data_IF_121651616238
#
_entry.id   IF_121651616238
#
_cell.length_a   1.000
_cell.length_b   1.000
_cell.length_c   1.000
_cell.angle_alpha   90.00
_cell.angle_beta   90.00
_cell.angle_gamma   90.00
#
_symmetry.space_group_name_H-M   'P 1'
#
loop_
_entity.id
_entity.type
_entity.pdbx_description
1 polymer ?
#
# COMPACT_ATOMS: atom_id res chain seq x y z
N UNK A 1 1.94 -41.73 13.25
CA UNK A 1 3.37 -41.93 12.14
C UNK A 1 3.68 -40.06 12.41
N UNK A 2 4.80 -39.80 13.28
CA UNK A 2 5.54 -38.59 12.81
C UNK A 2 5.69 -38.41 12.12
N UNK A 3 6.21 -37.39 11.08
CA UNK A 3 6.85 -37.16 10.14
C UNK A 3 8.27 -37.38 9.93
N UNK A 4 9.18 -38.82 9.68
CA UNK A 4 10.26 -39.08 9.18
C UNK A 4 10.67 -37.85 8.03
N UNK A 5 11.26 -37.03 9.11
CA UNK A 5 11.85 -36.13 7.37
C UNK A 5 12.90 -35.11 7.89
N UNK A 6 14.03 -35.92 8.27
CA UNK A 6 15.39 -34.61 8.29
C UNK A 6 15.92 -33.93 6.76
N UNK A 7 14.77 -33.02 6.67
CA UNK A 7 15.77 -32.29 5.53
C UNK A 7 16.45 -30.77 5.70
N UNK A 8 17.42 -30.51 5.77
CA UNK A 8 17.40 -28.87 5.69
C UNK A 8 17.18 -27.99 4.23
N UNK A 9 16.05 -27.25 4.29
CA UNK A 9 15.44 -26.50 3.62
C UNK A 9 15.46 -25.08 3.36
N UNK A 10 15.40 -24.74 2.23
CA UNK A 10 16.01 -23.22 2.12
C UNK A 10 14.07 -22.59 2.28
N UNK A 11 14.05 -21.71 3.01
CA UNK A 11 12.42 -21.16 2.75
C UNK A 11 12.70 -19.86 2.18
N UNK A 12 12.05 -19.29 1.43
CA UNK A 12 11.96 -17.74 1.54
C UNK A 12 10.17 -17.32 1.80
N UNK A 13 10.93 -16.10 3.21
CA UNK A 13 9.44 -15.17 3.43
C UNK A 13 9.41 -14.00 2.60
N UNK A 14 8.36 -14.17 1.72
CA UNK A 14 8.02 -13.11 0.75
C UNK A 14 7.27 -11.96 2.24
N UNK A 15 7.43 -11.03 2.22
CA UNK A 15 6.83 -9.69 3.40
C UNK A 15 6.30 -8.86 2.09
N UNK A 16 4.88 -8.67 2.18
CA UNK A 16 3.89 -7.65 1.31
C UNK A 16 2.89 -7.00 2.91
N UNK A 17 2.54 -5.68 2.21
CA UNK A 17 1.83 -4.89 3.15
C UNK A 17 0.16 -4.98 2.67
N UNK A 18 -0.49 -5.39 3.34
CA UNK A 18 -1.64 -5.78 2.99
C UNK A 18 -2.25 -4.42 2.54
N UNK A 19 -2.52 -3.31 3.08
CA UNK A 19 -3.08 -1.77 2.57
C UNK A 19 -2.47 -1.10 1.25
N UNK A 20 -1.17 -2.24 0.75
CA UNK A 20 -0.47 -1.93 -0.29
C UNK A 20 0.13 -2.89 -1.38
N UNK A 21 -0.79 -3.68 -1.28
CA UNK A 21 -0.41 -5.49 -1.76
C UNK A 21 0.38 -5.41 -3.47
N UNK A 22 -0.29 -4.41 -3.85
CA UNK A 22 0.07 -4.83 -5.30
C UNK A 22 1.57 -3.81 -5.58
N UNK A 23 1.50 -2.84 -4.61
CA UNK A 23 2.94 -2.09 -4.68
C UNK A 23 3.95 -2.91 -3.40
N UNK A 24 3.64 -3.51 -2.70
CA UNK A 24 4.75 -4.31 -2.20
C UNK A 24 4.75 -5.34 -2.76
N UNK A 25 4.35 -6.04 -3.65
CA UNK A 25 4.43 -7.39 -3.62
C UNK A 25 5.72 -7.35 -4.83
N UNK A 26 7.07 -8.62 -4.05
CA UNK A 26 7.84 -8.64 -5.05
C UNK A 26 7.67 -9.27 -6.39
N UNK A 27 7.46 -8.87 -7.58
CA UNK A 27 6.09 -8.95 -8.68
C UNK A 27 7.98 -9.91 -9.61
N UNK A 28 9.32 -9.09 -9.46
CA UNK A 28 10.05 -9.45 -10.22
C UNK A 28 10.76 -10.99 -9.64
N UNK A 29 10.84 -10.66 -8.11
CA UNK A 29 11.72 -11.59 -7.48
C UNK A 29 10.66 -13.09 -7.63
N UNK A 30 9.69 -13.05 -7.29
CA UNK A 30 8.69 -14.09 -7.25
C UNK A 30 8.60 -14.80 -8.71
N UNK A 31 8.64 -13.83 -10.10
CA UNK A 31 8.56 -14.48 -11.48
C UNK A 31 9.70 -15.17 -11.93
N UNK A 32 11.02 -15.04 -11.56
CA UNK A 32 12.10 -15.13 -11.09
C UNK A 32 12.40 -16.45 -10.57
N UNK A 33 11.94 -16.57 -9.40
CA UNK A 33 12.31 -17.52 -8.67
C UNK A 33 11.23 -18.85 -9.25
N UNK A 34 10.09 -18.28 -9.71
CA UNK A 34 9.25 -19.44 -10.02
C UNK A 34 9.62 -19.88 -11.28
N UNK A 35 10.32 -19.33 -12.44
CA UNK A 35 10.84 -19.60 -13.78
C UNK A 35 11.96 -20.39 -13.35
N UNK A 36 12.64 -20.07 -12.13
CA UNK A 36 14.10 -20.90 -11.94
C UNK A 36 13.11 -22.33 -11.23
N UNK A 37 12.34 -22.52 -10.60
CA UNK A 37 11.25 -23.27 -9.76
C UNK A 37 10.60 -24.25 -10.88
N UNK A 38 10.63 -23.52 -11.77
CA UNK A 38 9.95 -24.21 -13.37
C UNK A 38 11.10 -25.74 -13.92
N UNK A 39 12.19 -24.52 -14.19
CA UNK A 39 13.08 -25.04 -14.71
C UNK A 39 14.03 -26.15 -14.05
N UNK A 40 14.22 -25.89 -13.11
CA UNK A 40 14.54 -26.88 -11.83
C UNK A 40 13.69 -28.23 -11.91
N UNK A 41 12.66 -28.50 -12.25
CA UNK A 41 11.49 -29.63 -12.27
C UNK A 41 11.49 -30.51 -13.47
N UNK A 42 12.97 -30.21 -14.61
CA UNK A 42 13.46 -31.39 -15.40
C UNK A 42 14.56 -32.32 -14.46
N UNK A 43 15.22 -31.57 -13.62
CA UNK A 43 16.34 -32.14 -12.78
C UNK A 43 15.93 -32.43 -11.22
N UNK A 44 15.53 -33.81 -11.21
CA UNK A 44 15.08 -34.23 -10.11
C UNK A 44 15.59 -34.08 -8.62
N UNK A 45 16.85 -33.76 -8.54
CA UNK A 45 18.11 -33.24 -7.25
C UNK A 45 18.02 -32.02 -6.82
N UNK A 46 17.12 -30.88 -7.20
CA UNK A 46 17.50 -29.56 -6.65
C UNK A 46 16.43 -29.58 -6.17
N UNK A 47 16.39 -29.83 -4.64
CA UNK A 47 15.48 -29.24 -3.38
C UNK A 47 15.21 -27.28 -4.18
N UNK A 48 14.06 -27.58 -4.64
CA UNK A 48 13.15 -26.05 -4.71
C UNK A 48 12.89 -25.35 -2.88
N UNK A 49 12.77 -23.89 -3.41
CA UNK A 49 13.16 -23.06 -2.09
C UNK A 49 11.60 -23.42 -1.45
N UNK A 50 11.25 -23.48 0.12
CA UNK A 50 9.87 -23.22 0.18
C UNK A 50 9.68 -21.54 0.18
N UNK A 51 8.17 -21.52 -0.32
CA UNK A 51 8.13 -19.98 -0.55
C UNK A 51 7.07 -19.74 0.61
N UNK A 52 6.84 -18.74 1.64
CA UNK A 52 5.90 -18.22 2.70
C UNK A 52 5.58 -17.31 2.64
N UNK A 53 4.22 -16.83 1.76
CA UNK A 53 3.76 -15.59 2.03
C UNK A 53 3.31 -14.69 3.37
N UNK A 54 4.13 -13.35 3.73
CA UNK A 54 3.44 -13.19 4.80
C UNK A 54 2.35 -11.42 4.42
N UNK A 55 1.49 -11.93 5.12
CA UNK A 55 0.83 -10.61 4.68
C UNK A 55 0.69 -9.37 6.04
N UNK A 56 1.71 -8.10 6.24
CA UNK A 56 1.93 -7.61 7.29
C UNK A 56 0.61 -6.28 7.38
N UNK A 57 0.49 -5.75 8.28
CA UNK A 57 -0.24 -4.63 8.57
C UNK A 57 -1.67 -4.83 8.68
N UNK A 58 -2.17 -6.21 8.69
CA UNK A 58 -3.43 -6.43 8.90
C UNK A 58 -4.38 -5.53 9.59
N UNK A 59 -4.07 -5.12 10.86
CA UNK A 59 -4.00 -4.13 11.59
C UNK A 59 -4.82 -3.13 11.49
N UNK A 60 -4.34 -2.40 10.22
CA UNK A 60 -4.40 -1.16 9.32
C UNK A 60 -5.97 -1.63 8.60
N UNK A 61 -6.31 -2.74 8.08
CA UNK A 61 -6.87 -2.67 7.53
C UNK A 61 -8.37 -2.68 7.95
N UNK A 62 -9.91 -2.27 7.29
CA UNK A 62 -11.00 -2.42 8.12
C UNK A 62 -11.53 -3.91 8.64
N UNK A 63 -11.98 -3.21 9.88
CA UNK A 63 -12.99 -4.50 11.15
C UNK A 63 -14.09 -4.92 9.98
N UNK A 64 -14.49 -4.48 8.57
CA UNK A 64 -15.15 -4.99 8.37
C UNK A 64 -14.54 -6.39 7.28
N UNK A 65 -13.46 -6.45 7.02
CA UNK A 65 -13.20 -7.75 6.00
C UNK A 65 -12.92 -8.80 6.96
N UNK A 66 -13.85 -9.96 6.88
CA UNK A 66 -13.56 -11.13 7.71
C UNK A 66 -12.33 -11.65 7.38
N UNK A 67 -11.36 -12.58 8.37
CA UNK A 67 -10.21 -13.13 8.38
C UNK A 67 -10.22 -14.54 7.50
N UNK A 68 -10.81 -15.02 7.14
CA UNK A 68 -11.43 -15.68 5.61
C UNK A 68 -11.37 -15.26 4.42
N UNK A 69 -12.07 -14.00 4.37
CA UNK A 69 -11.99 -13.57 2.99
C UNK A 69 -10.89 -13.08 2.82
N UNK A 70 -10.16 -12.21 3.96
CA UNK A 70 -8.67 -11.51 3.56
C UNK A 70 -7.82 -12.60 3.09
N UNK A 71 -7.68 -13.75 3.57
CA UNK A 71 -6.52 -15.15 3.38
C UNK A 71 -7.36 -15.50 1.45
N UNK A 72 -8.55 -15.99 1.88
CA UNK A 72 -8.75 -16.03 -0.11
C UNK A 72 -8.16 -14.75 -0.95
N UNK A 73 -8.56 -13.65 -0.54
CA UNK A 73 -7.89 -12.20 -1.99
C UNK A 73 -6.53 -12.57 -1.47
N UNK A 74 -6.13 -12.34 -0.62
CA UNK A 74 -4.21 -12.51 -0.39
C UNK A 74 -3.89 -13.97 -1.36
N UNK A 75 -4.32 -15.08 -1.66
CA UNK A 75 -3.49 -16.12 -1.76
C UNK A 75 -4.45 -15.88 -3.52
N UNK A 76 -5.24 -15.27 -3.67
CA UNK A 76 -5.90 -15.19 -5.28
C UNK A 76 -4.59 -14.40 -6.00
N UNK A 77 -4.93 -13.07 -5.02
CA UNK A 77 -3.91 -12.21 -5.32
C UNK A 77 -2.16 -12.39 -5.87
N UNK A 78 -1.80 -13.43 -5.17
CA UNK A 78 -0.20 -13.49 -5.18
C UNK A 78 -0.11 -14.56 -6.02
N UNK A 79 -1.18 -15.53 -6.47
CA UNK A 79 -1.28 -16.27 -7.82
C UNK A 79 -1.56 -15.32 -9.47
N UNK A 80 -2.33 -14.21 -9.17
CA UNK A 80 -2.50 -13.34 -10.44
C UNK A 80 -0.73 -12.18 -10.38
N UNK A 81 -0.19 -12.42 -9.22
CA UNK A 81 1.46 -11.40 -9.35
C UNK A 81 2.51 -12.90 -9.89
N UNK A 82 2.45 -13.60 -9.99
CA UNK A 82 3.13 -14.98 -10.84
C UNK A 82 4.05 -15.72 -8.91
N UNK A 83 2.53 -15.86 -8.29
CA UNK A 83 3.47 -16.89 -7.23
C UNK A 83 2.47 -17.62 -7.12
N UNK A 84 2.10 -19.05 -7.98
CA UNK A 84 1.00 -19.52 -8.25
C UNK A 84 1.10 -20.87 -7.08
N UNK A 85 2.32 -20.98 -6.46
CA UNK A 85 2.42 -22.07 -5.34
C UNK A 85 2.93 -21.87 -4.18
N UNK A 86 2.20 -21.92 -3.11
CA UNK A 86 2.94 -20.92 -1.91
C UNK A 86 3.05 -21.95 -0.99
N UNK A 87 4.00 -22.48 0.07
CA UNK A 87 3.89 -23.13 1.05
C UNK A 87 2.74 -23.10 2.13
N UNK A 88 2.61 -21.66 2.43
CA UNK A 88 2.00 -20.93 3.14
C UNK A 88 1.33 -19.42 3.18
N UNK A 89 0.73 -19.28 3.88
CA UNK A 89 0.04 -17.70 3.62
C UNK A 89 -0.33 -17.25 5.35
N UNK A 90 0.29 -16.42 5.88
CA UNK A 90 -0.19 -15.98 6.81
C UNK A 90 -0.18 -14.85 7.25
N UNK A 91 -1.14 -14.08 7.95
CA UNK A 91 -1.50 -13.16 8.12
C UNK A 91 -1.58 -12.49 9.30
N UNK A 92 -0.46 -10.93 9.54
CA UNK A 92 0.44 -11.12 10.61
C UNK A 92 0.30 -9.24 10.87
N UNK A 93 0.48 -8.92 12.26
CA UNK A 93 0.58 -7.66 12.69
C UNK A 93 1.51 -7.54 13.93
N UNK A 94 2.63 -6.93 12.92
CA UNK A 94 3.70 -7.07 14.41
C UNK A 94 3.67 -6.23 14.96
N UNK A 95 2.81 -5.18 15.56
CA UNK A 95 2.45 -4.28 16.29
C UNK A 95 1.46 -4.63 17.35
N UNK A 96 0.36 -5.38 16.81
CA UNK A 96 -0.54 -5.96 17.67
C UNK A 96 -0.13 -7.37 17.70
N UNK A 97 0.71 -7.73 17.68
CA UNK A 97 1.30 -9.03 17.89
C UNK A 97 0.46 -10.41 17.46
N UNK A 98 -0.17 -9.91 16.05
CA UNK A 98 -1.34 -10.70 15.66
C UNK A 98 -0.85 -11.50 14.88
N UNK A 99 -0.96 -12.86 14.97
CA UNK A 99 -0.07 -14.03 14.12
C UNK A 99 1.42 -14.70 13.86
N UNK A 100 2.32 -13.61 14.67
CA UNK A 100 3.36 -14.23 14.84
C UNK A 100 3.82 -15.51 15.27
N UNK A 101 3.29 -16.06 16.56
CA UNK A 101 3.95 -17.01 17.07
C UNK A 101 3.43 -18.52 15.96
N UNK A 102 2.74 -18.15 15.27
CA UNK A 102 2.26 -19.27 14.68
C UNK A 102 2.76 -18.94 13.49
N UNK A 103 3.55 -18.04 12.47
CA UNK A 103 4.25 -18.00 11.68
C UNK A 103 5.82 -18.35 12.16
N UNK A 104 5.91 -18.23 13.18
CA UNK A 104 7.41 -18.68 14.17
C UNK A 104 7.72 -20.36 13.86
N UNK A 105 6.60 -20.85 14.38
CA UNK A 105 6.53 -21.73 14.63
C UNK A 105 6.58 -22.95 13.64
N UNK A 106 5.67 -22.22 12.34
CA UNK A 106 5.96 -22.42 10.84
C UNK A 106 7.21 -22.77 10.19
N UNK A 107 7.88 -21.44 10.39
CA UNK A 107 8.93 -21.00 9.54
C UNK A 107 9.98 -22.30 10.21
N UNK A 108 10.20 -22.40 11.81
CA UNK A 108 11.22 -23.16 12.40
C UNK A 108 10.95 -24.78 11.66
N UNK A 109 9.71 -25.03 11.93
CA UNK A 109 9.19 -26.51 11.27
C UNK A 109 9.83 -27.04 9.76
N UNK A 110 9.79 -25.78 8.96
CA UNK A 110 9.36 -25.81 7.55
C UNK A 110 11.10 -25.95 7.08
N UNK A 111 12.24 -24.69 8.19
CA UNK A 111 13.67 -24.52 7.65
C UNK A 111 13.81 -25.86 8.21
N UNK A 112 13.88 -26.14 9.41
CA UNK A 112 14.76 -27.34 10.32
C UNK A 112 15.49 -27.26 11.10
N UNK A 113 16.54 -28.16 11.53
CA UNK A 113 17.59 -27.87 12.16
C UNK A 113 19.01 -26.87 11.63
N UNK A 114 18.92 -26.89 10.35
CA UNK A 114 19.80 -26.41 9.34
C UNK A 114 19.75 -25.78 8.16
N UNK A 115 18.59 -25.29 8.44
CA UNK A 115 18.11 -24.11 7.37
C UNK A 115 18.50 -23.37 6.74
N UNK A 116 18.19 -22.14 5.67
CA UNK A 116 18.33 -21.24 5.71
C UNK A 116 16.94 -20.59 5.51
N UNK A 117 16.71 -19.38 6.08
CA UNK A 117 15.45 -18.51 5.97
C UNK A 117 15.86 -16.83 5.29
N UNK A 118 15.27 -16.38 4.08
CA UNK A 118 15.48 -15.35 3.86
C UNK A 118 14.19 -14.68 3.77
N UNK A 119 14.49 -13.45 4.14
CA UNK A 119 13.03 -12.65 4.39
C UNK A 119 13.46 -11.49 3.30
N UNK A 120 12.45 -11.44 2.15
CA UNK A 120 12.45 -10.89 1.11
C UNK A 120 11.15 -9.78 1.10
N UNK A 121 11.01 -8.60 0.50
CA UNK A 121 9.66 -7.49 0.35
C UNK A 121 10.05 -6.43 0.12
N UNK A 122 9.49 -5.75 -0.61
CA UNK A 122 9.32 -4.38 -0.38
C UNK A 122 9.58 -3.10 0.67
N UNK A 123 10.57 -2.02 0.33
CA UNK A 123 11.09 -0.88 1.20
C UNK A 123 9.76 -1.04 2.10
N UNK A 124 9.53 -0.57 3.64
CA UNK A 124 8.23 -0.19 4.19
C UNK A 124 6.83 -1.71 4.00
N UNK A 125 7.51 -2.31 3.69
CA UNK A 125 6.72 -3.49 4.23
C UNK A 125 6.37 -4.51 5.11
N UNK A 126 7.38 -3.62 6.05
CA UNK A 126 6.91 -4.15 7.50
C UNK A 126 8.01 -5.26 7.80
N UNK A 127 8.94 -5.72 6.96
CA UNK A 127 10.04 -6.73 7.40
C UNK A 127 10.67 -6.08 8.38
N UNK A 128 11.62 -5.37 8.65
CA UNK A 128 12.41 -5.06 9.99
C UNK A 128 11.71 -4.98 11.07
N UNK A 129 10.45 -4.61 11.56
CA UNK A 129 9.39 -4.75 12.41
C UNK A 129 8.78 -6.19 12.63
N UNK A 130 8.42 -7.05 11.64
CA UNK A 130 8.13 -8.30 11.78
C UNK A 130 9.35 -9.23 12.42
N UNK A 131 10.79 -8.89 11.79
CA UNK A 131 11.68 -9.84 12.44
C UNK A 131 11.73 -9.31 13.62
N UNK A 132 12.21 -7.52 14.25
CA UNK A 132 11.93 -7.45 15.70
C UNK A 132 10.73 -8.22 16.32
N UNK A 133 9.69 -8.35 15.78
CA UNK A 133 8.39 -8.89 16.40
C UNK A 133 8.97 -10.63 16.78
N UNK A 134 9.77 -11.50 15.73
CA UNK A 134 9.97 -12.94 16.00
C UNK A 134 11.57 -12.89 16.99
N UNK A 135 11.84 -11.87 16.88
CA UNK A 135 13.27 -12.02 17.93
C UNK A 135 12.70 -11.79 18.85
N UNK A 136 11.79 -11.03 19.60
CA UNK A 136 10.72 -10.44 20.82
C UNK A 136 9.85 -11.95 21.23
N UNK A 137 9.33 -12.38 20.24
CA UNK A 137 8.80 -14.02 20.62
C UNK A 137 9.76 -15.18 21.00
N UNK A 138 10.73 -15.05 20.73
CA UNK A 138 12.26 -16.14 21.55
C UNK A 138 12.72 -15.27 22.59
N UNK A 139 12.56 -14.22 22.89
CA UNK A 139 12.70 -13.82 23.95
C UNK A 139 14.66 -13.52 23.59
N UNK A 140 15.04 -13.27 22.83
CA UNK A 140 16.31 -13.27 21.81
C UNK A 140 16.44 -11.89 22.16
N UNK A 141 17.59 -11.25 22.18
CA UNK A 141 18.26 -9.86 21.51
C UNK A 141 18.49 -10.18 20.31
N UNK A 142 18.34 -9.50 19.19
CA UNK A 142 18.21 -9.42 18.03
C UNK A 142 20.03 -9.09 17.63
N UNK A 143 20.91 -10.12 17.47
CA UNK A 143 21.79 -9.97 16.82
C UNK A 143 22.62 -10.09 15.74
N UNK A 144 22.62 -8.47 15.22
CA UNK A 144 22.97 -8.39 13.70
C UNK A 144 24.49 -8.88 13.73
N UNK A 145 24.78 -10.36 13.53
CA UNK A 145 25.94 -10.67 13.37
C UNK A 145 27.31 -10.32 12.26
N UNK A 146 26.85 -10.33 10.65
CA UNK A 146 27.83 -10.05 9.85
C UNK A 146 26.55 -9.85 8.23
N UNK A 147 27.38 -8.25 8.06
CA UNK A 147 26.85 -7.44 6.40
C UNK A 147 27.32 -8.33 5.09
N UNK A 148 26.72 -9.06 4.27
CA UNK A 148 27.42 -9.54 3.16
C UNK A 148 27.21 -8.55 2.01
N UNK A 149 28.50 -8.08 1.61
CA UNK A 149 28.69 -7.07 0.53
C UNK A 149 27.89 -7.69 -0.32
N UNK A 150 26.61 -6.87 -0.89
CA UNK A 150 25.74 -7.27 -2.51
C UNK A 150 26.45 -6.05 -3.50
N UNK A 151 27.05 -6.50 -4.59
CA UNK A 151 27.29 -5.42 -5.45
C UNK A 151 26.19 -4.56 -5.63
N UNK A 152 26.79 -2.94 -5.67
CA UNK A 152 25.86 -1.82 -5.83
C UNK A 152 24.41 -1.58 -5.00
N UNK A 153 24.71 -2.05 -3.63
CA UNK A 153 23.79 -1.19 -2.07
C UNK A 153 24.55 -1.26 -1.33
N UNK A 154 24.04 0.08 -0.71
CA UNK A 154 24.83 0.88 0.50
C UNK A 154 24.46 -0.49 1.77
N UNK A 155 23.50 -1.16 1.58
CA UNK A 155 23.27 -1.90 3.05
C UNK A 155 23.21 -4.12 2.42
N UNK A 156 24.33 -4.26 2.87
CA UNK A 156 23.99 -5.53 2.66
C UNK A 156 22.96 -6.80 3.36
N UNK A 157 23.22 -7.89 2.71
CA UNK A 157 22.61 -9.09 3.55
C UNK A 157 22.64 -9.24 4.82
N UNK A 158 21.83 -9.06 5.89
CA UNK A 158 22.06 -8.91 7.09
C UNK A 158 21.73 -10.34 7.78
N UNK A 159 23.01 -11.10 8.90
CA UNK A 159 22.31 -12.27 9.18
C UNK A 159 21.99 -12.24 10.89
N UNK A 160 20.98 -12.78 10.97
CA UNK A 160 20.07 -12.34 12.12
C UNK A 160 20.66 -13.86 13.47
N UNK A 161 21.14 -13.81 14.08
CA UNK A 161 21.17 -15.24 15.17
C UNK A 161 19.89 -14.92 16.07
N UNK A 162 19.64 -16.21 16.93
CA UNK A 162 18.71 -16.46 17.67
C UNK A 162 17.44 -16.29 17.28
N UNK A 163 17.00 -16.39 16.39
CA UNK A 163 15.69 -16.32 16.45
C UNK A 163 15.04 -18.02 15.62
N UNK A 164 16.09 -18.76 15.15
CA UNK A 164 15.49 -19.93 15.12
C UNK A 164 16.88 -21.17 15.59
N UNK A 165 16.20 -22.04 15.52
CA UNK A 165 17.00 -22.88 16.33
C UNK A 165 18.26 -23.59 16.10
N UNK A 166 19.10 -24.42 16.66
CA UNK A 166 20.13 -24.70 16.45
C UNK A 166 21.47 -24.39 15.14
N UNK A 167 21.20 -24.46 14.01
CA UNK A 167 22.35 -23.70 13.15
C UNK A 167 21.32 -23.52 12.46
N UNK A 168 20.13 -23.25 11.89
CA UNK A 168 19.54 -22.40 10.47
C UNK A 168 19.81 -20.85 11.11
N UNK A 169 19.83 -20.44 10.10
CA UNK A 169 20.35 -18.67 9.74
C UNK A 169 19.37 -17.99 9.30
N UNK A 170 18.79 -17.02 9.69
CA UNK A 170 18.18 -16.38 9.17
C UNK A 170 18.98 -15.08 8.42
N UNK A 171 18.24 -14.78 7.71
CA UNK A 171 18.90 -13.73 6.43
C UNK A 171 17.56 -12.24 5.96
N UNK A 172 18.06 -11.18 6.56
CA UNK A 172 17.66 -9.93 6.03
C UNK A 172 17.93 -9.23 4.73
N UNK A 173 17.40 -9.67 3.95
CA UNK A 173 17.66 -8.69 2.61
C UNK A 173 17.60 -7.16 2.67
N UNK A 174 18.18 -6.29 1.63
CA UNK A 174 18.10 -4.81 1.67
C UNK A 174 16.48 -4.79 1.04
N UNK A 175 15.70 -3.50 1.41
CA UNK A 175 14.28 -3.42 0.83
C UNK A 175 14.20 -2.94 -0.43
N UNK A 176 13.27 -4.10 -1.49
CA UNK A 176 13.38 -3.70 -2.47
C UNK A 176 12.41 -2.31 -2.95
N UNK A 177 13.29 -1.75 -3.77
CA UNK A 177 12.98 -0.29 -4.53
C UNK A 177 11.82 -0.34 -5.42
N UNK A 178 10.80 -0.22 -5.46
CA UNK A 178 9.75 0.12 -6.49
C UNK A 178 9.64 1.33 -7.15
N UNK A 179 10.31 1.50 -8.36
CA UNK A 179 10.42 2.89 -9.28
C UNK A 179 8.99 3.46 -9.24
N UNK A 180 8.07 2.41 -9.17
CA UNK A 180 6.51 2.95 -9.94
C UNK A 180 5.79 2.93 -8.56
N UNK A 181 6.32 3.04 -7.52
CA UNK A 181 5.45 3.70 -5.98
C UNK A 181 5.11 5.09 -6.21
N UNK A 182 4.22 5.90 -5.89
CA UNK A 182 3.77 7.07 -5.51
C UNK A 182 5.01 8.16 -4.35
N UNK A 183 4.95 6.82 -3.56
CA UNK A 183 5.44 7.41 -1.76
C UNK A 183 6.90 7.90 -2.52
N UNK A 184 7.84 7.03 -3.53
CA UNK A 184 8.93 7.14 -3.90
C UNK A 184 9.43 8.91 -4.28
N UNK A 185 8.56 9.32 -4.45
CA UNK A 185 8.33 10.59 -5.10
C UNK A 185 8.16 12.06 -4.02
N UNK A 186 7.39 11.18 -3.28
CA UNK A 186 7.85 12.31 -2.14
C UNK A 186 8.26 12.59 -0.93
N UNK A 187 8.72 13.84 -0.21
CA UNK A 187 9.40 14.10 0.82
C UNK A 187 9.09 13.52 2.07
N UNK A 188 9.46 13.49 2.92
CA UNK A 188 9.51 12.93 4.13
C UNK A 188 8.49 13.51 4.94
N UNK A 189 7.63 14.33 4.76
CA UNK A 189 6.39 15.31 5.70
C UNK A 189 5.38 14.82 4.85
N UNK A 190 5.69 14.76 3.13
CA UNK A 190 4.39 13.85 2.40
C UNK A 190 4.48 12.25 2.47
N UNK A 191 5.14 11.92 3.13
CA UNK A 191 5.55 10.83 2.81
C UNK A 191 4.22 10.19 3.92
N UNK A 192 4.84 10.68 5.53
CA UNK A 192 4.10 10.67 6.52
C UNK A 192 2.48 11.52 6.44
N UNK A 193 1.97 11.95 5.35
CA UNK A 193 0.91 12.18 5.30
C UNK A 193 -0.02 10.96 4.30
N UNK A 194 0.42 10.20 3.50
CA UNK A 194 0.61 8.81 2.91
C UNK A 194 0.27 7.64 3.68
N UNK A 195 0.87 7.73 4.85
CA UNK A 195 1.29 6.04 5.29
C UNK A 195 0.10 6.50 6.59
N UNK A 196 -0.26 5.23 6.47
CA UNK A 196 -1.64 4.02 7.02
C UNK A 196 -1.06 3.89 8.50
N UNK A 197 -1.26 4.79 10.04
CA UNK A 197 -0.72 4.28 10.85
C UNK A 197 -1.88 3.88 11.86
N UNK A 198 -3.17 3.88 11.23
CA UNK A 198 -4.26 3.35 12.28
C UNK A 198 -4.99 2.84 11.18
N UNK A 199 -6.28 2.35 11.90
CA UNK A 199 -7.28 1.43 11.23
C UNK A 199 -7.73 2.67 9.79
N UNK A 200 -7.79 2.52 8.86
CA UNK A 200 -8.39 2.57 7.60
C UNK A 200 -9.65 2.80 7.36
N UNK A 201 -9.91 3.73 7.18
CA UNK A 201 -11.26 4.64 7.39
C UNK A 201 -12.02 4.87 5.98
N UNK A 202 -12.57 3.80 5.40
CA UNK A 202 -13.23 3.99 3.85
C UNK A 202 -14.39 5.53 3.96
N UNK A 203 -13.86 6.09 3.06
CA UNK A 203 -14.77 7.45 2.80
C UNK A 203 -15.43 7.45 1.28
N UNK A 204 -16.64 7.29 1.43
CA UNK A 204 -17.14 6.75 0.66
C UNK A 204 -18.52 8.34 0.28
N UNK A 205 -18.63 8.17 -1.21
CA UNK A 205 -19.52 9.21 -2.22
C UNK A 205 -20.24 8.51 -2.97
N UNK A 206 -21.37 9.17 -2.77
CA UNK A 206 -22.56 8.63 -4.06
C UNK A 206 -22.38 10.10 -5.14
N UNK A 207 -22.07 9.38 -6.22
CA UNK A 207 -21.56 10.63 -7.54
C UNK A 207 -22.50 10.39 -8.73
N UNK A 208 -23.23 10.96 -9.26
CA UNK A 208 -23.81 11.37 -10.60
C UNK A 208 -22.74 11.57 -11.69
N UNK A 209 -22.24 11.09 -12.91
CA UNK A 209 -21.84 11.59 -13.96
C UNK A 209 -21.57 12.63 -14.15
N UNK A 210 -20.41 13.36 -14.65
CA UNK A 210 -19.33 14.45 -14.99
C UNK A 210 -19.28 15.30 -13.48
N UNK A 211 -18.75 13.91 -12.41
CA UNK A 211 -18.18 14.26 -11.08
C UNK A 211 -16.62 13.78 -11.03
N UNK A 212 -16.25 14.68 -10.06
CA UNK A 212 -14.62 14.25 -9.89
C UNK A 212 -14.62 14.30 -8.88
N UNK A 213 -13.28 13.37 -8.47
CA UNK A 213 -13.13 13.28 -6.66
C UNK A 213 -11.52 13.16 -7.04
N UNK A 214 -10.94 14.43 -6.45
CA UNK A 214 -9.46 14.52 -6.27
C UNK A 214 -8.80 13.83 -5.21
N UNK A 215 -7.74 13.53 -4.41
CA UNK A 215 -6.95 12.97 -3.84
C UNK A 215 -5.47 12.93 -3.63
N UNK A 216 -5.88 13.99 -2.75
CA UNK A 216 -4.68 15.18 -2.58
C UNK A 216 -4.74 15.32 -3.98
N UNK A 217 -2.94 15.79 -4.00
CA UNK A 217 -3.26 16.37 -5.62
C UNK A 217 -2.02 15.20 -6.30
N UNK A 218 -1.99 14.10 -5.51
CA UNK A 218 -1.79 12.51 -5.85
C UNK A 218 -2.53 12.03 -7.10
N UNK A 219 -3.74 12.23 -6.91
CA UNK A 219 -5.17 11.14 -7.81
C UNK A 219 -6.24 11.90 -7.98
N UNK A 220 -6.21 11.78 -9.31
CA UNK A 220 -8.07 12.32 -9.76
C UNK A 220 -8.68 11.04 -10.14
N UNK A 221 -9.88 10.82 -9.86
CA UNK A 221 -10.95 9.52 -10.48
C UNK A 221 -11.80 10.69 -11.19
N UNK A 222 -12.42 10.86 -12.47
CA UNK A 222 -13.17 11.59 -12.86
C UNK A 222 -14.43 10.37 -13.90
N UNK A 223 -15.72 10.15 -12.95
CA UNK A 223 -16.75 10.19 -13.90
C UNK A 223 -17.59 10.40 -15.39
N UNK A 224 -16.55 10.39 -16.30
CA UNK A 224 -17.74 10.61 -17.48
C UNK A 224 -18.91 10.20 -17.52
N UNK A 225 -19.31 8.82 -17.58
CA UNK A 225 -20.73 8.24 -18.35
C UNK A 225 -20.66 7.21 -17.60
N UNK A 226 -21.60 7.36 -16.81
CA UNK A 226 -22.41 5.53 -16.49
C UNK A 226 -23.82 5.45 -16.92
N UNK A 227 -24.02 3.69 -17.38
CA UNK A 227 -25.24 3.37 -17.43
C UNK A 227 -26.39 3.47 -16.24
N UNK A 228 -25.92 4.22 -15.24
CA UNK A 228 -26.81 4.71 -14.28
C UNK A 228 -26.55 5.86 -13.26
N UNK A 229 -28.00 5.90 -12.87
CA UNK A 229 -28.21 7.32 -12.55
C UNK A 229 -27.05 7.86 -11.52
N UNK A 230 -26.54 7.05 -10.54
CA UNK A 230 -25.56 7.11 -9.55
C UNK A 230 -24.58 6.37 -9.51
N UNK A 231 -23.41 6.38 -8.98
CA UNK A 231 -22.62 5.06 -8.32
C UNK A 231 -21.96 5.06 -7.17
N UNK A 232 -21.14 4.51 -5.92
CA UNK A 232 -20.28 4.77 -5.35
C UNK A 232 -19.26 4.25 -5.60
N UNK A 233 -18.61 5.37 -4.86
CA UNK A 233 -16.99 5.55 -5.09
C UNK A 233 -16.45 5.64 -3.65
N UNK A 234 -15.98 4.72 -3.16
CA UNK A 234 -15.24 4.47 -1.54
C UNK A 234 -13.58 4.84 -1.82
N UNK A 235 -13.80 5.69 -1.30
CA UNK A 235 -11.58 5.69 -1.27
C UNK A 235 -10.88 5.39 0.36
N UNK A 236 -9.91 4.59 -0.22
CA UNK A 236 -9.06 3.84 1.02
C UNK A 236 -7.93 4.01 0.90
N UNK A 237 -7.62 5.50 1.32
CA UNK A 237 -6.27 6.18 1.65
C UNK A 237 -6.28 6.62 3.23
N UNK A 238 -5.09 7.14 3.10
CA UNK A 238 -4.64 7.74 4.87
C UNK A 238 -5.66 8.77 4.99
N UNK A 239 -6.42 9.29 6.14
CA UNK A 239 -6.84 10.29 6.58
C UNK A 239 -6.15 11.51 6.73
N UNK A 240 -5.08 11.62 6.92
CA UNK A 240 -4.19 13.17 6.31
C UNK A 240 -4.25 13.85 4.68
N UNK A 241 -4.20 12.51 4.24
CA UNK A 241 -4.44 13.21 2.63
C UNK A 241 -6.23 14.32 2.32
N UNK A 242 -6.05 15.18 1.52
CA UNK A 242 -6.95 16.03 1.82
C UNK A 242 -8.12 15.39 0.45
N UNK A 243 -9.36 15.56 0.62
CA UNK A 243 -10.24 14.83 -0.49
C UNK A 243 -11.22 16.23 -1.16
N UNK A 244 -11.01 15.92 -2.52
CA UNK A 244 -12.24 17.18 -2.82
C UNK A 244 -12.85 16.72 -4.19
N UNK A 245 -14.69 16.61 -3.59
CA UNK A 245 -15.50 16.29 -4.97
C UNK A 245 -15.95 17.28 -5.48
N UNK A 246 -16.12 17.44 -6.69
CA UNK A 246 -16.39 18.85 -7.16
C UNK A 246 -16.96 18.10 -8.85
N UNK A 247 -17.57 19.29 -9.60
CA UNK A 247 -17.97 19.35 -11.02
C UNK A 247 -16.60 18.74 -11.93
N UNK A 248 -16.71 17.39 -13.14
CA UNK A 248 -16.06 17.35 -13.60
C UNK A 248 -15.71 18.84 -14.80
N UNK A 249 -16.44 19.84 -15.00
CA UNK A 249 -16.07 20.94 -15.92
C UNK A 249 -15.17 21.71 -14.86
N UNK A 250 -14.99 21.67 -13.78
CA UNK A 250 -14.13 22.64 -13.00
C UNK A 250 -13.08 21.95 -12.21
N UNK A 251 -12.82 20.67 -12.89
CA UNK A 251 -11.88 19.99 -12.14
C UNK A 251 -10.29 20.44 -12.24
N UNK A 252 -9.85 20.50 -14.08
CA UNK A 252 -8.97 21.16 -14.41
C UNK A 252 -8.33 22.36 -13.87
N UNK A 253 -9.32 23.45 -13.34
CA UNK A 253 -9.11 24.21 -12.54
C UNK A 253 -8.95 24.37 -11.04
N UNK A 254 -9.90 23.09 -10.50
CA UNK A 254 -9.39 22.98 -8.81
C UNK A 254 -8.06 22.36 -8.88
N UNK A 255 -7.61 21.86 -9.85
CA UNK A 255 -6.23 20.89 -9.75
C UNK A 255 -5.03 22.42 -9.88
N UNK A 256 -5.12 23.15 -10.55
CA UNK A 256 -3.91 23.91 -10.85
C UNK A 256 -4.43 25.48 -9.93
N UNK A 257 -6.10 25.78 -9.08
CA UNK A 257 -5.55 26.63 -7.92
C UNK A 257 -5.18 26.04 -6.75
N UNK A 258 -4.97 24.78 -6.52
CA UNK A 258 -5.05 23.92 -5.25
C UNK A 258 -4.28 23.00 -4.70
N UNK A 259 -3.27 22.30 -6.19
CA UNK A 259 -2.32 21.70 -5.80
C UNK A 259 -1.70 22.06 -5.09
N UNK A 260 -1.20 21.27 -4.28
CA UNK A 260 -0.25 22.26 -2.87
C UNK A 260 -0.70 22.54 -1.85
N UNK A 261 -1.98 23.18 -1.81
CA UNK A 261 -2.20 24.11 -1.36
C UNK A 261 -3.36 23.43 -0.20
N UNK A 262 -4.71 23.55 -1.21
CA UNK A 262 -5.71 22.15 -0.47
C UNK A 262 -5.91 20.81 -0.60
N UNK A 263 -5.42 20.63 -2.37
CA UNK A 263 -4.88 19.74 -2.34
C UNK A 263 -3.60 18.86 -2.32
N UNK A 264 -3.95 18.38 -1.11
CA UNK A 264 -2.45 17.85 -0.34
C UNK A 264 -2.18 16.35 0.14
N UNK A 265 -1.17 15.55 -0.22
CA UNK A 265 0.27 15.75 -0.78
C UNK A 265 0.38 16.33 -2.33
N UNK A 266 1.23 17.02 -2.74
CA UNK A 266 2.24 17.46 -2.39
C UNK A 266 2.15 19.11 -1.07
N UNK A 267 3.41 19.33 -0.84
CA UNK A 267 2.98 20.14 0.20
C UNK A 267 3.66 21.39 -0.57
N UNK A 268 3.08 22.14 -0.84
CA UNK A 268 3.51 23.38 -1.68
C UNK A 268 3.42 23.62 -2.83
N UNK A 269 2.91 24.37 -3.64
CA UNK A 269 2.49 24.71 -5.11
C UNK A 269 4.17 23.80 -6.21
N UNK A 270 5.11 24.50 -5.93
CA UNK A 270 6.42 24.03 -6.36
C UNK A 270 6.65 22.46 -6.36
N UNK A 271 6.11 22.60 -5.27
CA UNK A 271 6.36 20.58 -5.22
C UNK A 271 5.96 19.51 -6.51
N UNK A 272 4.65 20.48 -6.66
CA UNK A 272 3.49 19.58 -7.92
C UNK A 272 4.39 19.41 -9.16
N UNK A 273 5.00 20.27 -9.57
CA UNK A 273 6.28 20.20 -10.83
C UNK A 273 7.35 19.10 -10.71
N UNK A 274 7.50 18.75 -9.85
CA UNK A 274 8.78 17.78 -9.16
C UNK A 274 8.29 16.56 -9.41
N UNK A 275 6.68 16.13 -9.08
CA UNK A 275 5.98 15.01 -8.83
C UNK A 275 6.03 13.99 -10.34
N UNK A 276 6.66 14.80 -11.45
CA UNK A 276 6.81 14.29 -13.19
C UNK A 276 5.30 14.80 -13.32
N UNK A 277 4.78 13.77 -14.74
CA UNK A 277 3.81 14.24 -15.73
C UNK A 277 2.74 14.12 -15.14
N UNK A 278 1.63 14.78 -14.86
CA UNK A 278 0.06 14.09 -15.06
C UNK A 278 -0.58 13.65 -15.99
N UNK A 279 -1.46 12.15 -16.13
CA UNK A 279 -1.65 11.88 -17.04
C UNK A 279 -2.87 11.01 -17.03
N UNK A 280 -3.54 10.89 -17.67
CA UNK A 280 -5.02 10.33 -17.60
C UNK A 280 -4.49 9.37 -18.48
N UNK A 281 -5.99 8.22 -17.66
CA UNK A 281 -5.86 7.00 -18.30
C UNK A 281 -7.56 6.63 -18.01
N UNK A 282 -8.28 6.08 -19.12
CA UNK A 282 -9.60 5.37 -19.44
C UNK A 282 -10.23 4.51 -19.22
N UNK A 283 -10.62 4.18 -18.42
CA UNK A 283 -10.70 2.70 -17.70
C UNK A 283 -12.81 2.21 -17.71
N UNK A 284 -12.76 0.86 -18.59
CA UNK A 284 -14.64 0.44 -18.20
C UNK A 284 -14.58 -0.17 -17.20
N UNK A 285 -15.60 -0.01 -16.29
CA UNK A 285 -15.93 -0.55 -15.42
C UNK A 285 -17.34 -1.09 -15.03
N UNK A 286 -17.60 -2.39 -14.75
CA UNK A 286 -18.59 -3.12 -14.89
C UNK A 286 -19.09 -3.68 -13.45
N UNK A 287 -19.88 -3.80 -13.24
CA UNK A 287 -20.57 -3.95 -11.47
C UNK A 287 -21.68 -4.51 -11.91
N UNK A 288 -21.69 -5.72 -10.47
CA UNK A 288 -23.42 -6.31 -10.46
C UNK A 288 -24.68 -6.44 -9.22
N UNK A 289 -23.48 -5.30 -8.55
CA UNK A 289 -24.67 -4.68 -7.73
C UNK A 289 -23.85 -3.29 -6.76
N UNK A 290 -25.44 -2.47 -6.02
CA UNK A 290 -25.08 -2.01 -5.43
C UNK A 290 -25.08 -2.04 -4.09
N UNK A 291 -24.68 -3.11 -3.40
CA UNK A 291 -24.56 -3.30 -1.94
C UNK A 291 -23.21 -3.58 -1.46
N UNK A 292 -22.23 -3.94 -2.41
CA UNK A 292 -21.17 -4.30 -2.71
C UNK A 292 -19.73 -3.71 -3.65
N UNK A 293 -19.14 -3.42 -3.16
CA UNK A 293 -17.73 -3.14 -4.59
C UNK A 293 -17.37 -4.34 -5.60
N UNK A 294 -17.26 -3.37 -6.67
CA UNK A 294 -17.24 -4.74 -8.11
C UNK A 294 -15.98 -4.43 -8.43
N UNK A 295 -15.09 -3.43 -8.23
CA UNK A 295 -13.83 -3.16 -8.87
C UNK A 295 -12.58 -2.31 -7.84
N UNK A 296 -11.49 -2.74 -7.49
CA UNK A 296 -10.62 -1.89 -6.33
C UNK A 296 -9.83 -1.12 -8.18
N UNK A 297 -9.43 -0.12 -7.98
CA UNK A 297 -8.48 0.65 -8.43
C UNK A 297 -7.21 0.95 -7.24
N UNK A 298 -6.23 0.55 -7.60
CA UNK A 298 -4.88 0.84 -6.42
C UNK A 298 -4.13 1.31 -7.35
N UNK A 299 -3.23 2.38 -6.91
CA UNK A 299 -2.29 3.17 -7.07
C UNK A 299 -1.45 2.68 -6.23
N UNK A 300 -0.04 2.16 -6.19
CA UNK A 300 0.73 1.63 -5.72
C UNK A 300 1.41 2.89 -4.89
N UNK A 301 1.60 2.44 -3.59
CA UNK A 301 2.06 3.59 -2.66
C UNK A 301 0.91 4.43 -2.18
N UNK A 302 -0.04 4.39 -2.64
CA UNK A 302 -0.79 5.83 -2.04
C UNK A 302 -2.24 4.92 -1.31
N UNK A 303 -3.03 4.23 -1.71
CA UNK A 303 -3.86 3.35 -1.57
C UNK A 303 -4.94 3.02 -2.68
N UNK A 304 -6.55 2.71 -2.60
CA UNK A 304 -6.98 2.50 -3.67
C UNK A 304 -8.31 2.77 -3.56
N UNK A 305 -9.05 3.25 -4.76
CA UNK A 305 -10.30 3.39 -4.69
C UNK A 305 -11.33 1.87 -4.95
N UNK A 306 -12.26 2.14 -4.41
CA UNK A 306 -13.46 0.94 -4.79
C UNK A 306 -15.21 1.34 -5.91
N UNK A 307 -15.02 0.88 -6.35
CA UNK A 307 -16.23 1.34 -7.20
C UNK A 307 -17.59 0.35 -7.21
N UNK A 308 -18.58 0.81 -6.29
CA UNK A 308 -20.16 0.31 -6.25
C UNK A 308 -20.39 0.44 -7.32
N UNK A 309 -21.34 -0.40 -8.24
CA UNK A 309 -22.30 0.28 -9.24
C UNK A 309 -22.91 -1.36 -9.62
N UNK A 310 -24.50 -1.35 -10.61
CA UNK A 310 -25.03 -2.12 -10.99
C UNK A 310 -24.74 -1.92 -12.39
N UNK A 311 -24.26 -1.93 -13.25
CA UNK A 311 -23.82 -1.56 -14.45
C UNK A 311 -22.87 -0.98 -15.14
N UNK A 312 -22.39 -0.37 -16.13
CA UNK A 312 -21.28 0.12 -16.54
C UNK A 312 -21.20 1.30 -16.50
N UNK A 313 -19.69 1.98 -16.17
CA UNK A 313 -19.03 3.30 -15.92
C UNK A 313 -17.96 3.33 -17.08
N UNK A 314 -17.88 4.97 -17.16
CA UNK A 314 -16.42 4.67 -17.78
C UNK A 314 -15.81 6.11 -17.08
N UNK A 315 -14.95 5.76 -16.47
CA UNK A 315 -13.90 6.49 -15.70
C UNK A 315 -12.48 6.65 -16.06
N UNK A 316 -12.19 7.61 -15.86
CA UNK A 316 -10.69 8.98 -15.98
C UNK A 316 -10.17 8.91 -14.83
N UNK A 317 -8.83 8.37 -14.86
CA UNK A 317 -7.91 8.21 -13.79
C UNK A 317 -7.00 9.14 -13.90
N UNK A 318 -6.78 9.91 -12.95
CA UNK A 318 -5.20 10.83 -13.16
C UNK A 318 -4.49 10.62 -12.39
N UNK A 319 -3.07 10.46 -12.34
CA UNK A 319 -1.85 10.66 -11.52
C UNK A 319 -0.65 10.67 -12.49
N UNK A 320 0.68 10.63 -12.07
CA UNK A 320 1.95 10.84 -12.25
C UNK A 320 2.24 9.38 -13.08
N UNK A 321 2.85 9.77 -13.92
CA UNK A 321 3.50 9.17 -15.47
C UNK A 321 4.21 8.15 -14.61
N UNK A 322 4.16 6.49 -14.57
CA UNK A 322 5.03 5.90 -14.51
C UNK A 322 4.48 5.01 -12.85
N UNK A 323 3.25 5.60 -12.05
CA UNK A 323 2.66 5.29 -10.96
C UNK A 323 2.22 3.79 -11.38
N UNK A 324 2.28 3.03 -11.07
CA UNK A 324 1.57 1.94 -11.12
C UNK A 324 -0.09 2.05 -10.80
N UNK A 325 -0.56 1.84 -11.63
CA UNK A 325 -2.25 1.49 -11.62
C UNK A 325 -2.96 -0.17 -11.79
N UNK A 326 -3.59 -0.30 -10.97
CA UNK A 326 -3.48 -2.02 -10.97
C UNK A 326 -4.96 -1.73 -10.72
N UNK A 327 -5.96 -2.52 -11.73
CA UNK A 327 -7.32 -2.87 -11.33
C UNK A 327 -6.97 -4.62 -10.75
N UNK A 328 -8.11 -4.51 -9.62
CA UNK A 328 -8.01 -5.78 -8.65
C UNK A 328 -9.30 -6.12 -8.32
N UNK A 329 -9.44 -7.14 -8.28
CA UNK A 329 -10.89 -7.67 -7.69
C UNK A 329 -10.68 -7.01 -5.83
N UNK A 330 -11.98 -6.61 -5.24
CA UNK A 330 -12.41 -5.58 -4.10
C UNK A 330 -11.91 -6.24 -2.66
N UNK A 331 -10.96 -5.72 -2.44
CA UNK A 331 -10.47 -6.17 -0.62
C UNK A 331 -11.28 -6.35 -0.01
N UNK A 332 -12.00 -5.21 -0.04
CA UNK A 332 -13.21 -4.59 0.98
C UNK A 332 -14.39 -4.40 0.35
N UNK A 333 -15.40 -5.26 0.50
CA UNK A 333 -17.19 -5.08 -0.42
C UNK A 333 -17.76 -4.17 0.20
N UNK A 334 -17.53 -3.72 2.08
CA UNK A 334 -18.44 -2.94 2.00
C UNK A 334 -17.94 -1.36 1.99
N UNK A 335 -19.01 -0.21 2.07
CA UNK A 335 -18.25 0.87 1.86
C UNK A 335 -18.84 1.47 3.44
N UNK A 336 -18.56 2.83 2.85
CA UNK A 336 -18.25 3.62 4.56
C UNK A 336 -20.20 3.72 4.66
N UNK A 337 -20.23 3.67 6.29
CA UNK A 337 -21.64 3.67 6.77
C UNK A 337 -22.03 5.09 6.49
N UNK A 338 -21.42 6.12 6.75
CA UNK A 338 -21.57 7.31 6.14
C UNK A 338 -21.30 7.72 4.80
N UNK A 339 -21.44 9.02 3.81
CA UNK A 339 -21.57 9.53 2.77
C UNK A 339 -20.77 10.48 3.23
N UNK A 340 -20.37 11.01 2.56
CA UNK A 340 -19.41 12.09 2.41
C UNK A 340 -20.15 13.19 1.76
N UNK A 341 -20.21 14.34 1.86
CA UNK A 341 -20.52 16.02 1.07
C UNK A 341 -19.72 16.27 0.22
N UNK A 342 -20.60 17.14 -1.19
CA UNK A 342 -19.28 17.65 -2.04
C UNK A 342 -18.43 18.47 -1.29
N UNK A 343 -17.78 19.07 -1.70
CA UNK A 343 -16.81 19.61 -1.53
C UNK A 343 -15.01 19.39 -1.06
N UNK A 344 -14.58 19.94 -0.62
CA UNK A 344 -13.41 20.17 0.57
C UNK A 344 -13.31 18.99 1.54
N UNK A 345 -13.00 17.70 1.99
CA UNK A 345 -12.59 17.20 3.03
C UNK A 345 -11.23 17.46 3.15
N UNK A 346 -10.77 18.49 4.23
CA UNK A 346 -9.47 19.09 4.59
C UNK A 346 -9.08 18.38 6.11
N UNK A 347 -8.04 17.43 5.49
CA UNK A 347 -7.36 17.11 7.20
C UNK A 347 -7.08 18.49 8.17
N UNK A 348 -7.61 18.39 9.88
CA UNK A 348 -7.07 19.30 10.46
C UNK A 348 -6.11 19.79 10.48
N UNK A 349 -4.94 19.39 10.57
CA UNK A 349 -3.22 20.01 10.48
C UNK A 349 -3.64 20.59 9.32
N UNK A 350 -4.02 20.53 7.70
CA UNK A 350 -4.47 21.27 6.64
C UNK A 350 -5.16 22.48 6.99
N UNK A 351 -6.37 22.39 7.46
CA UNK A 351 -7.74 23.49 7.74
C UNK A 351 -6.68 24.16 8.63
N UNK A 352 -6.17 23.86 9.37
CA UNK A 352 -5.69 24.94 10.59
C UNK A 352 -4.24 25.56 10.06
N UNK A 353 -3.81 25.66 9.18
CA UNK A 353 -2.47 25.56 8.38
C UNK A 353 -3.15 26.97 7.29
N UNK A 354 -3.93 26.58 6.63
CA UNK A 354 -4.46 27.63 5.71
C UNK A 354 -5.74 28.35 6.76
N UNK A 355 -5.84 28.08 7.61
CA UNK A 355 -6.27 29.04 8.74
C UNK A 355 -5.33 30.27 9.44
N UNK A 356 -4.15 29.81 9.53
CA UNK A 356 -3.05 30.79 10.01
C UNK A 356 -2.52 31.42 9.48
N UNK A 357 -2.24 30.95 8.03
CA UNK A 357 -1.74 31.96 6.81
C UNK A 357 -2.64 32.81 6.21
N UNK A 358 -4.11 32.25 6.19
CA UNK A 358 -5.35 33.82 6.05
C UNK A 358 -5.10 34.70 7.41
N UNK A 359 -4.43 34.26 8.28
CA UNK A 359 -4.91 35.27 9.77
C UNK A 359 -3.61 36.07 9.47
N UNK A 360 -2.18 35.61 9.14
CA UNK A 360 -1.17 36.43 8.89
C UNK A 360 -1.54 37.22 7.85
N UNK A 361 -1.88 37.00 6.18
CA UNK A 361 -2.09 37.41 5.29
C UNK A 361 -3.09 38.80 5.57
N UNK A 362 -3.74 38.80 6.20
CA UNK A 362 -5.28 39.86 6.99
C UNK A 362 -4.88 40.87 7.90
N UNK A 363 -3.46 40.51 8.18
CA UNK A 363 -2.66 41.30 9.65
C UNK A 363 -1.80 42.24 8.54
N UNK A 364 -0.89 41.25 7.91
CA UNK A 364 -0.49 41.76 7.13
C UNK A 364 -0.99 42.89 6.27
N UNK A 365 -1.93 43.22 5.75
CA UNK A 365 -2.55 43.57 4.77
C UNK A 365 -2.61 45.26 5.89
N UNK A 366 -3.38 44.51 6.92
CA UNK A 366 -4.03 45.78 7.87
C UNK A 366 -2.55 46.60 8.09
N UNK A 367 -1.76 45.97 8.58
CA UNK A 367 -0.12 46.64 8.89
C UNK A 367 0.19 47.69 7.76
N UNK A 368 -0.06 47.32 6.73
CA UNK A 368 0.66 48.31 4.67
C UNK A 368 -0.46 49.47 4.91
N UNK A 369 -1.70 49.21 5.63
CA UNK A 369 -3.01 49.90 5.36
C UNK A 369 -2.63 51.06 6.41
N UNK A 370 -2.71 50.39 7.37
CA UNK A 370 -2.15 51.70 8.66
C UNK A 370 -0.55 52.37 8.36
N UNK A 371 -0.05 51.40 7.77
CA UNK A 371 1.31 52.28 7.34
C UNK A 371 1.18 53.50 5.92
N UNK A 372 -0.01 53.01 5.13
CA UNK A 372 0.02 54.04 4.30
C UNK A 372 -0.89 54.83 4.50
N UNK A 373 -2.30 55.42 5.22
CA UNK A 373 -2.40 56.15 6.67
C UNK A 373 -1.41 57.02 7.34
N UNK A 374 -0.32 56.89 7.73
CA UNK A 374 0.39 57.75 8.18
C UNK A 374 1.29 58.43 7.51
N UNK A 375 1.42 58.41 6.01
CA UNK A 375 2.23 59.07 5.04
C UNK A 375 1.39 60.28 4.33
#
# INVERSE_FOLDING_TARGET
>A
MKPTGNSDASVVVMVVDCVDFDGSFPKRASKSLFKALEGTKRDSKLKLPKLVLVATKVDLLPSQISPTRLDKWVRNRARANGAPRLSGVYLVSSRKDLGVRNLLSFIKELAGPRGNVWVIGAQNAGKSTLINALSKKEGTKITKLTEAAVPGTTLGILRIGGILPAKAKMYDTPGLLHPYLMSIRLNRDEEKMIEIRKELQPRSFRIKARKSIHIGALMRLDLNQATVQTIYVTVFASPNISLHLGKLENADETWTKHAGIRLQPPVGEDRVSELGQWKQRELKITGLSWDVNSTDIAAAGLGWISIGLKGEANVTLWSYDGVDITLREPLVLDRALFLERPGFLLPKAISDAIGNQSKFEAEKRKKLEEAEEML
#
